data_IF_926992667372
#
_entry.id   IF_926992667372
#
_cell.length_a   1.000
_cell.length_b   1.000
_cell.length_c   1.000
_cell.angle_alpha   90.00
_cell.angle_beta   90.00
_cell.angle_gamma   90.00
#
_symmetry.space_group_name_H-M   'P 1'
#
loop_
_entity.id
_entity.type
_entity.pdbx_description
1 polymer ?
#
# COMPACT_ATOMS: atom_id res chain seq x y z
N UNK A 1 -17.05 22.96 -24.75
CA UNK A 1 -17.14 21.95 -24.47
C UNK A 1 -17.80 20.28 -25.11
N UNK A 2 -16.65 19.82 -25.84
CA UNK A 2 -17.14 18.38 -26.45
C UNK A 2 -18.03 17.45 -25.57
N UNK A 3 -19.23 17.32 -26.01
CA UNK A 3 -20.23 16.37 -25.52
C UNK A 3 -19.35 14.96 -26.03
N UNK A 4 -18.77 14.07 -24.68
CA UNK A 4 -18.03 12.68 -24.95
C UNK A 4 -19.03 11.87 -25.15
N UNK A 5 -19.07 11.01 -25.93
CA UNK A 5 -19.76 9.90 -26.99
C UNK A 5 -19.78 8.76 -25.95
N UNK A 6 -21.62 8.47 -25.88
CA UNK A 6 -22.09 7.36 -24.94
C UNK A 6 -21.40 6.01 -25.16
N UNK A 7 -21.41 5.08 -24.71
CA UNK A 7 -20.73 3.58 -24.99
C UNK A 7 -21.80 3.21 -26.07
N UNK A 8 -22.95 3.47 -25.93
CA UNK A 8 -23.89 3.14 -27.32
C UNK A 8 -23.57 3.66 -28.46
N UNK A 9 -23.19 5.11 -28.63
CA UNK A 9 -22.79 5.95 -29.57
C UNK A 9 -21.63 5.03 -29.92
N UNK A 10 -20.77 4.76 -29.16
CA UNK A 10 -19.27 4.62 -29.51
C UNK A 10 -19.42 2.77 -30.20
N UNK A 11 -20.18 2.03 -29.56
CA UNK A 11 -20.48 0.86 -30.55
C UNK A 11 -21.39 1.22 -31.37
N UNK A 12 -22.62 1.79 -32.24
CA UNK A 12 -22.53 1.75 -33.54
C UNK A 12 -21.68 2.60 -34.26
N UNK A 13 -20.57 3.36 -34.00
CA UNK A 13 -19.79 3.77 -34.78
C UNK A 13 -18.71 2.90 -35.42
N UNK A 14 -18.67 1.90 -34.32
CA UNK A 14 -17.67 0.19 -34.69
C UNK A 14 -18.31 -0.19 -35.71
N UNK A 15 -19.64 -0.68 -35.39
CA UNK A 15 -20.91 -1.53 -35.95
C UNK A 15 -20.31 -0.47 -38.05
N UNK A 16 -20.94 0.55 -37.90
CA UNK A 16 -20.96 1.34 -39.17
C UNK A 16 -19.27 1.14 -39.93
N UNK A 17 -18.32 1.31 -39.37
CA UNK A 17 -16.89 1.13 -39.33
C UNK A 17 -16.75 -0.08 -40.36
N UNK A 18 -17.31 -0.68 -39.60
CA UNK A 18 -16.76 -2.42 -40.08
C UNK A 18 -18.15 -3.08 -41.44
N UNK A 19 -18.83 -2.43 -40.78
CA UNK A 19 -19.95 -2.73 -42.42
C UNK A 19 -19.41 -1.57 -43.93
N UNK A 20 -18.75 -0.80 -43.20
CA UNK A 20 -18.10 0.24 -44.48
C UNK A 20 -17.22 -0.34 -45.49
N UNK A 21 -16.17 -0.99 -44.03
CA UNK A 21 -14.98 -1.85 -45.04
C UNK A 21 -15.20 -3.19 -45.96
N UNK A 22 -16.69 -3.65 -45.36
CA UNK A 22 -17.01 -4.85 -45.84
C UNK A 22 -17.53 -4.34 -47.31
N UNK A 23 -18.62 -3.25 -47.00
CA UNK A 23 -18.99 -3.18 -48.65
C UNK A 23 -17.89 -2.10 -49.43
N UNK A 24 -16.82 -2.08 -49.23
CA UNK A 24 -15.20 -1.37 -49.96
C UNK A 24 -14.63 -2.35 -50.35
N UNK A 25 -14.73 -4.00 -49.57
CA UNK A 25 -14.23 -4.85 -50.22
C UNK A 25 -15.25 -5.12 -51.44
N UNK A 26 -16.22 -5.53 -51.09
CA UNK A 26 -17.36 -5.83 -52.50
C UNK A 26 -17.33 -5.31 -53.84
N UNK A 27 -17.06 -3.82 -53.63
CA UNK A 27 -17.18 -2.83 -54.40
C UNK A 27 -16.10 -2.90 -55.64
N UNK A 28 -14.63 -3.23 -55.36
CA UNK A 28 -13.81 -3.29 -55.86
C UNK A 28 -14.10 -4.55 -57.67
N UNK A 29 -13.65 -3.36 -58.83
CA UNK A 29 -14.41 -3.78 -59.79
C UNK A 29 -13.12 -5.19 -60.35
N UNK A 30 -14.07 -6.11 -61.21
CA UNK A 30 -13.23 -7.27 -61.13
C UNK A 30 -12.80 -7.42 -62.95
N UNK A 31 -11.47 -7.32 -62.64
CA UNK A 31 -10.70 -7.24 -64.44
C UNK A 31 -11.25 -8.40 -65.22
N UNK A 32 -11.63 -9.91 -64.98
CA UNK A 32 -11.83 -10.55 -65.46
C UNK A 32 -12.88 -12.01 -65.03
N UNK A 33 -13.32 -12.22 -65.99
CA UNK A 33 -14.91 -12.76 -65.46
C UNK A 33 -14.65 -14.79 -64.93
N UNK A 34 -13.07 -15.39 -65.50
CA UNK A 34 -12.87 -16.59 -65.11
C UNK A 34 -12.18 -16.88 -63.89
N UNK A 35 -12.09 -16.27 -63.24
CA UNK A 35 -11.71 -16.31 -62.08
C UNK A 35 -12.53 -15.97 -60.86
N UNK A 36 -13.89 -15.74 -61.20
CA UNK A 36 -15.03 -15.50 -60.19
C UNK A 36 -14.95 -15.78 -58.78
N UNK A 37 -14.97 -17.07 -58.72
CA UNK A 37 -14.53 -17.92 -57.58
C UNK A 37 -13.86 -17.78 -56.54
N UNK A 38 -12.77 -17.58 -57.42
CA UNK A 38 -11.37 -17.19 -56.44
C UNK A 38 -11.32 -15.64 -55.54
N UNK A 39 -11.96 -15.16 -56.56
CA UNK A 39 -11.97 -13.99 -56.20
C UNK A 39 -13.08 -13.05 -55.34
N UNK A 40 -14.14 -14.16 -55.36
CA UNK A 40 -15.30 -13.86 -54.57
C UNK A 40 -14.95 -14.38 -52.65
N UNK A 41 -14.36 -15.72 -53.02
CA UNK A 41 -13.62 -16.32 -51.73
C UNK A 41 -12.47 -15.31 -51.18
N UNK A 42 -11.41 -14.70 -51.83
CA UNK A 42 -10.76 -13.92 -51.48
C UNK A 42 -10.78 -12.62 -50.89
N UNK A 43 -12.54 -12.23 -51.22
CA UNK A 43 -13.17 -11.09 -50.93
C UNK A 43 -13.48 -11.40 -49.77
N UNK A 44 -14.20 -12.35 -49.68
CA UNK A 44 -15.00 -12.79 -47.83
C UNK A 44 -14.23 -13.00 -47.06
N UNK A 45 -12.66 -13.80 -46.99
CA UNK A 45 -11.84 -13.78 -46.36
C UNK A 45 -11.07 -13.03 -45.86
N UNK A 46 -10.46 -11.72 -46.71
CA UNK A 46 -10.21 -10.64 -46.35
C UNK A 46 -11.01 -9.94 -45.65
N UNK A 47 -12.32 -9.90 -46.48
CA UNK A 47 -13.53 -8.68 -45.63
C UNK A 47 -14.09 -9.41 -44.05
N UNK A 48 -13.90 -10.63 -44.21
CA UNK A 48 -14.25 -11.15 -43.09
C UNK A 48 -12.85 -11.14 -41.67
N UNK A 49 -11.86 -11.06 -42.24
CA UNK A 49 -10.47 -10.89 -40.92
C UNK A 49 -10.70 -9.29 -40.99
N UNK A 50 -10.88 -8.95 -42.10
CA UNK A 50 -10.84 -7.06 -41.24
C UNK A 50 -12.12 -6.64 -40.62
N UNK A 51 -13.32 -7.31 -40.07
CA UNK A 51 -13.87 -7.42 -39.56
C UNK A 51 -13.90 -7.74 -37.97
N UNK A 52 -12.96 -8.80 -37.79
CA UNK A 52 -12.96 -9.36 -36.70
C UNK A 52 -11.63 -8.47 -36.09
N UNK A 53 -10.75 -8.06 -37.05
CA UNK A 53 -10.13 -7.35 -35.77
C UNK A 53 -10.32 -5.81 -35.99
N UNK A 54 -11.46 -4.92 -36.80
CA UNK A 54 -11.75 -3.93 -35.99
C UNK A 54 -12.71 -4.33 -35.22
N UNK A 55 -13.27 -4.86 -34.59
CA UNK A 55 -14.66 -5.25 -33.65
C UNK A 55 -13.56 -5.75 -32.23
N UNK A 56 -12.36 -6.59 -32.46
CA UNK A 56 -11.44 -6.97 -31.62
C UNK A 56 -10.92 -5.65 -31.08
N UNK A 57 -10.11 -5.09 -32.09
CA UNK A 57 -9.54 -3.72 -31.13
C UNK A 57 -10.82 -2.45 -30.69
N UNK A 58 -11.47 -2.61 -31.16
CA UNK A 58 -12.68 -1.32 -30.78
C UNK A 58 -13.01 -2.37 -29.00
N UNK A 59 -13.56 -3.62 -29.17
CA UNK A 59 -13.58 -3.90 -27.94
C UNK A 59 -12.59 -4.21 -26.93
N UNK A 60 -11.28 -4.33 -27.27
CA UNK A 60 -10.31 -3.84 -25.96
C UNK A 60 -9.75 -2.67 -26.35
N UNK A 61 -10.08 -1.68 -26.96
CA UNK A 61 -10.15 -0.40 -26.02
C UNK A 61 -11.23 0.56 -25.70
N UNK A 62 -12.59 -0.40 -25.60
CA UNK A 62 -13.49 -0.35 -24.81
C UNK A 62 -13.32 -0.70 -23.43
N UNK A 63 -12.80 -1.93 -23.23
CA UNK A 63 -12.43 -2.47 -22.21
C UNK A 63 -11.07 -1.62 -21.50
N UNK A 64 -10.22 -1.16 -22.48
CA UNK A 64 -9.12 -0.53 -21.76
C UNK A 64 -9.41 0.94 -21.22
N UNK A 65 -10.75 1.81 -22.06
CA UNK A 65 -11.10 2.64 -21.55
C UNK A 65 -12.00 2.71 -20.15
N UNK A 66 -12.64 2.08 -20.32
CA UNK A 66 -13.53 1.53 -18.76
C UNK A 66 -12.42 1.36 -17.82
N UNK A 67 -11.35 0.42 -17.99
CA UNK A 67 -10.62 0.20 -16.83
C UNK A 67 -9.57 1.43 -16.59
N UNK A 68 -9.16 1.87 -17.41
CA UNK A 68 -9.11 3.52 -17.05
C UNK A 68 -9.45 4.92 -16.60
N UNK A 69 -11.03 4.35 -16.98
CA UNK A 69 -11.72 5.99 -15.89
C UNK A 69 -12.24 5.10 -14.68
N UNK A 70 -12.34 4.09 -14.39
CA UNK A 70 -12.72 3.34 -13.31
C UNK A 70 -11.36 3.71 -12.14
N UNK A 71 -10.01 3.50 -12.48
CA UNK A 71 -8.57 3.71 -11.83
C UNK A 71 -8.80 5.41 -11.99
N UNK A 72 -9.01 6.15 -12.81
CA UNK A 72 -9.04 7.74 -12.47
C UNK A 72 -9.84 8.31 -11.56
N UNK A 73 -11.38 7.53 -11.48
CA UNK A 73 -12.12 7.96 -10.56
C UNK A 73 -11.74 7.44 -9.27
N UNK A 74 -10.96 6.68 -8.98
CA UNK A 74 -10.70 6.07 -7.32
C UNK A 74 -9.51 6.77 -7.25
N UNK A 75 -8.56 7.42 -8.01
CA UNK A 75 -7.59 8.47 -7.57
C UNK A 75 -8.03 9.62 -7.39
N UNK A 76 -8.95 10.22 -7.87
CA UNK A 76 -9.70 11.52 -7.74
C UNK A 76 -10.41 11.55 -6.76
N UNK A 77 -10.97 10.25 -6.34
CA UNK A 77 -11.91 10.79 -4.97
C UNK A 77 -10.88 10.49 -3.77
N UNK A 78 -9.52 9.95 -3.78
CA UNK A 78 -8.61 9.79 -2.71
C UNK A 78 -8.07 11.14 -2.96
N UNK A 79 -7.85 11.68 -4.15
CA UNK A 79 -7.09 12.78 -3.91
C UNK A 79 -8.07 14.21 -3.65
N UNK A 80 -9.66 13.83 -3.71
CA UNK A 80 -10.62 14.98 -3.43
C UNK A 80 -10.69 15.14 -1.63
N UNK A 81 -10.49 13.56 -1.57
CA UNK A 81 -10.35 13.38 -0.15
C UNK A 81 -9.14 13.79 0.99
N UNK A 82 -7.69 13.77 0.05
CA UNK A 82 -6.69 14.33 0.82
C UNK A 82 -6.72 16.00 1.09
N UNK A 83 -7.15 16.54 -0.02
CA UNK A 83 -7.57 18.14 0.09
C UNK A 83 -8.60 18.64 0.70
N UNK A 84 -9.55 17.72 0.73
CA UNK A 84 -10.70 17.86 1.81
C UNK A 84 -10.04 18.34 3.65
N UNK A 85 -9.23 16.64 3.88
CA UNK A 85 -8.38 17.35 4.79
C UNK A 85 -7.51 18.33 4.97
N UNK A 86 -6.32 18.27 3.86
CA UNK A 86 -5.63 19.55 4.17
C UNK A 86 -6.59 21.00 4.55
N UNK A 87 -7.65 20.97 3.62
CA UNK A 87 -8.55 22.34 3.39
C UNK A 87 -9.04 22.65 4.92
N UNK A 88 -9.49 21.80 5.93
CA UNK A 88 -10.03 21.21 7.46
C UNK A 88 -8.44 21.55 8.40
N UNK A 89 -7.38 21.45 8.24
CA UNK A 89 -6.20 21.81 8.86
C UNK A 89 -5.54 23.10 8.03
N UNK A 90 -6.19 23.88 8.44
CA UNK A 90 -5.48 25.71 8.01
C UNK A 90 -4.14 26.04 7.66
N UNK A 91 -3.86 26.35 5.92
CA UNK A 91 -2.84 27.35 6.37
C UNK A 91 -1.43 27.04 6.41
N UNK A 92 -1.06 26.71 5.02
CA UNK A 92 0.82 26.19 5.40
C UNK A 92 1.74 27.45 6.31
N UNK A 93 2.32 26.93 7.27
CA UNK A 93 3.59 28.53 7.98
C UNK A 93 3.98 28.84 6.30
N UNK A 94 4.23 30.12 6.07
CA UNK A 94 4.72 30.77 5.42
C UNK A 94 6.05 30.61 5.52
N UNK A 95 7.03 29.99 5.05
CA UNK A 95 8.88 29.77 4.43
C UNK A 95 9.54 31.15 4.99
N UNK A 96 9.73 30.94 6.12
CA UNK A 96 10.72 31.86 7.40
C UNK A 96 12.12 31.48 7.16
N UNK A 97 12.26 32.23 5.62
CA UNK A 97 13.93 31.76 5.84
C UNK A 97 14.64 32.39 6.51
N UNK A 98 15.42 31.65 7.44
CA UNK A 98 16.33 31.97 8.89
C UNK A 98 17.60 32.26 8.32
N UNK A 99 18.77 32.69 8.20
CA UNK A 99 19.85 32.86 7.62
C UNK A 99 21.16 32.05 8.95
N UNK A 100 22.21 31.28 7.97
CA UNK A 100 22.42 30.75 8.59
C UNK A 100 23.68 31.30 9.46
N UNK A 101 24.10 31.29 10.62
CA UNK A 101 24.93 31.80 11.72
C UNK A 101 26.37 31.66 11.30
N UNK A 102 27.36 32.66 11.75
CA UNK A 102 28.81 32.46 11.42
C UNK A 102 29.77 31.33 12.50
N UNK A 103 30.79 31.30 12.56
CA UNK A 103 31.50 30.00 13.32
C UNK A 103 32.53 30.43 13.65
N UNK A 104 32.21 30.29 15.07
CA UNK A 104 32.86 30.83 16.52
C UNK A 104 34.38 29.63 17.05
N UNK A 105 34.85 31.05 17.01
CA UNK A 105 36.47 30.15 17.16
C UNK A 105 36.61 29.83 18.64
N UNK A 106 37.45 29.02 18.61
CA UNK A 106 38.02 28.11 19.56
C UNK A 106 38.02 28.92 21.14
N UNK A 107 38.10 28.67 22.51
CA UNK A 107 39.13 28.57 23.14
C UNK A 107 38.68 27.44 24.12
N UNK A 108 39.37 26.75 24.77
CA UNK A 108 39.66 25.54 25.95
C UNK A 108 40.70 26.25 27.10
N UNK A 109 40.46 25.64 28.24
CA UNK A 109 40.19 24.92 29.06
C UNK A 109 39.70 25.26 30.40
N UNK A 110 39.23 23.95 31.31
CA UNK A 110 39.03 23.77 32.52
C UNK A 110 38.15 24.34 33.49
N UNK A 111 37.30 23.56 34.37
CA UNK A 111 37.43 22.13 35.23
C UNK A 111 35.83 21.69 35.39
N UNK A 112 36.37 20.48 36.03
CA UNK A 112 35.58 19.54 36.85
C UNK A 112 34.55 18.96 36.33
N UNK A 113 34.51 17.44 36.36
CA UNK A 113 33.02 16.58 36.30
C UNK A 113 32.06 16.85 37.18
N UNK A 114 31.16 16.36 36.62
CA UNK A 114 29.48 15.99 37.38
C UNK A 114 28.52 15.70 36.16
N UNK A 115 28.64 14.56 35.95
CA UNK A 115 27.15 13.58 35.55
C UNK A 115 26.67 14.20 33.98
N UNK A 116 27.49 13.60 33.43
CA UNK A 116 26.52 13.54 31.73
C UNK A 116 25.24 12.73 31.97
N UNK A 117 24.29 13.30 31.58
CA UNK A 117 22.80 12.59 31.51
C UNK A 117 23.10 11.67 30.42
N UNK A 118 22.83 10.53 30.82
CA UNK A 118 22.52 9.49 29.63
C UNK A 118 21.35 9.85 28.88
N UNK A 119 21.22 10.01 28.13
CA UNK A 119 19.60 9.84 27.12
C UNK A 119 19.45 8.70 27.04
N UNK A 120 18.44 8.53 27.31
CA UNK A 120 17.43 7.03 27.42
C UNK A 120 17.39 6.61 26.41
N UNK A 121 17.94 5.75 26.05
CA UNK A 121 18.59 4.98 24.75
C UNK A 121 17.47 4.57 23.56
N UNK A 122 17.54 5.03 22.60
CA UNK A 122 16.71 4.62 21.25
C UNK A 122 16.51 3.15 20.92
N UNK A 123 17.32 2.37 21.59
CA UNK A 123 17.36 0.93 21.28
C UNK A 123 16.33 0.20 22.64
N UNK A 124 16.04 0.69 23.41
CA UNK A 124 14.45 0.17 23.96
C UNK A 124 13.21 0.48 23.66
N UNK A 125 13.19 1.23 22.75
CA UNK A 125 11.83 1.51 22.32
C UNK A 125 11.20 0.38 21.07
N UNK A 126 12.18 -0.15 20.27
CA UNK A 126 11.51 -0.99 19.30
C UNK A 126 12.22 -2.91 19.83
N UNK A 127 10.56 -3.16 20.06
CA UNK A 127 10.81 -4.58 20.15
C UNK A 127 9.24 -5.53 19.18
N UNK A 128 9.68 -7.26 19.79
CA UNK A 128 8.87 -7.41 18.65
C UNK A 128 7.43 -7.42 19.23
N UNK A 129 7.00 -7.44 20.66
CA UNK A 129 5.73 -6.64 21.15
C UNK A 129 4.76 -6.04 20.05
N UNK A 130 5.82 -4.63 20.23
CA UNK A 130 5.38 -3.31 19.39
C UNK A 130 4.81 -3.83 17.93
N UNK A 131 5.75 -4.46 17.47
CA UNK A 131 5.28 -5.33 16.22
C UNK A 131 4.30 -5.76 16.08
N UNK A 132 4.06 -6.87 17.11
CA UNK A 132 2.82 -7.69 17.32
C UNK A 132 1.88 -6.83 17.63
N UNK A 133 1.67 -5.59 18.33
CA UNK A 133 0.80 -4.78 18.62
C UNK A 133 0.24 -3.99 17.09
N UNK A 134 1.15 -3.46 16.72
CA UNK A 134 1.26 -2.50 15.33
C UNK A 134 0.17 -3.48 13.85
N UNK A 135 -1.33 -2.66 14.04
CA UNK A 135 -2.36 -2.75 13.04
C UNK A 135 -1.68 -2.60 11.70
N UNK A 136 -1.96 -3.02 10.82
CA UNK A 136 -1.60 -3.85 9.82
C UNK A 136 -1.00 -2.28 8.63
N UNK A 137 -1.49 -1.62 8.65
CA UNK A 137 -1.08 -0.29 8.07
C UNK A 137 0.18 0.31 8.61
N UNK A 138 -0.14 0.72 10.28
CA UNK A 138 0.89 1.08 10.86
C UNK A 138 2.27 0.39 10.53
N UNK A 139 2.22 -0.65 10.42
CA UNK A 139 3.07 -1.61 10.29
C UNK A 139 4.10 -1.58 8.78
N UNK A 140 3.05 -1.27 7.89
CA UNK A 140 3.25 -1.18 6.17
C UNK A 140 4.31 0.69 6.55
N UNK A 141 3.67 1.35 6.92
CA UNK A 141 3.97 2.79 7.31
C UNK A 141 5.78 2.51 7.65
N UNK A 142 5.64 2.05 9.14
CA UNK A 142 6.82 1.52 9.78
C UNK A 142 8.10 0.62 8.89
N UNK A 143 7.75 0.20 7.78
CA UNK A 143 8.41 -0.84 6.63
C UNK A 143 8.97 0.40 5.73
N UNK A 144 7.71 1.05 5.20
CA UNK A 144 8.18 1.99 4.43
C UNK A 144 9.53 3.03 4.85
N UNK A 145 8.65 4.09 6.04
CA UNK A 145 9.61 4.06 6.47
C UNK A 145 11.23 4.27 6.64
N UNK A 146 11.43 3.01 7.50
CA UNK A 146 12.45 2.62 7.54
C UNK A 146 13.72 2.31 6.34
N UNK A 147 12.85 2.38 4.64
CA UNK A 147 13.16 2.20 4.12
C UNK A 147 14.03 4.15 3.28
N UNK A 148 12.92 4.42 3.28
CA UNK A 148 13.08 6.41 2.91
C UNK A 148 14.16 6.56 3.80
N UNK A 149 14.27 5.93 4.85
CA UNK A 149 15.79 6.83 6.32
C UNK A 149 17.01 5.94 6.06
N UNK A 150 16.53 5.05 4.87
CA UNK A 150 18.15 4.14 4.39
C UNK A 150 18.46 4.91 2.64
N UNK A 151 17.77 6.10 2.51
CA UNK A 151 17.89 6.52 1.06
C UNK A 151 17.03 6.23 -0.06
N UNK A 152 15.94 5.28 -0.20
CA UNK A 152 15.37 4.34 -1.22
C UNK A 152 14.13 5.42 -1.08
N UNK A 153 13.54 5.39 -2.52
CA UNK A 153 12.00 5.45 -2.33
C UNK A 153 11.54 4.78 -2.33
N UNK A 154 10.14 4.90 -1.99
CA UNK A 154 9.50 4.00 -1.41
C UNK A 154 7.48 4.46 -1.99
N UNK A 155 7.32 3.46 -2.50
CA UNK A 155 5.46 4.10 -2.98
C UNK A 155 4.87 2.98 -2.70
N UNK A 156 4.11 3.05 -2.42
CA UNK A 156 2.24 2.42 -2.17
C UNK A 156 1.77 2.25 -3.01
N UNK A 157 1.49 1.16 -3.56
CA UNK A 157 0.74 0.45 -4.47
C UNK A 157 -0.78 -0.16 -3.90
N UNK A 158 -1.97 0.88 -4.35
CA UNK A 158 -3.19 0.45 -3.91
C UNK A 158 -3.32 -1.24 -4.13
N UNK A 159 -3.97 -1.59 -3.32
CA UNK A 159 -4.79 -3.18 -3.38
C UNK A 159 -5.42 -3.56 -4.86
N UNK A 160 -4.26 -4.34 -5.06
CA UNK A 160 -5.00 -5.30 -6.48
C UNK A 160 -6.03 -5.84 -6.24
N UNK A 161 -6.82 -6.29 -7.50
CA UNK A 161 -8.16 -7.60 -7.15
C UNK A 161 -7.64 -8.43 -5.75
N UNK A 162 -6.17 -8.90 -5.65
CA UNK A 162 -5.77 -9.88 -4.76
C UNK A 162 -5.56 -9.18 -3.20
N UNK A 163 -6.13 -7.92 -3.23
CA UNK A 163 -6.49 -7.70 -1.79
C UNK A 163 -5.01 -7.52 -0.63
N UNK A 164 -4.08 -7.73 -1.33
CA UNK A 164 -2.58 -7.00 -0.50
C UNK A 164 -1.96 -5.41 -0.74
N UNK A 165 -1.98 -5.06 -0.02
CA UNK A 165 -1.01 -3.55 -0.50
C UNK A 165 0.37 -4.32 -0.67
N UNK A 166 1.13 -3.85 -1.31
CA UNK A 166 2.68 -3.65 -1.89
C UNK A 166 2.97 -2.61 -1.66
N UNK A 167 4.60 -2.57 -1.20
CA UNK A 167 5.41 -1.33 -1.10
C UNK A 167 6.59 -1.33 -2.34
N UNK A 168 6.20 -0.86 -3.07
CA UNK A 168 8.22 -0.62 -4.38
C UNK A 168 8.60 0.33 -3.98
N UNK A 169 9.94 -0.44 -3.95
CA UNK A 169 11.57 0.55 -3.64
C UNK A 169 11.99 0.64 -4.74
N UNK A 170 12.78 1.99 -4.51
CA UNK A 170 13.13 2.04 -5.88
C UNK A 170 15.01 2.96 -5.16
N UNK A 171 16.07 2.54 -5.93
CA UNK A 171 17.35 3.03 -5.66
C UNK A 171 17.66 4.12 -5.82
N UNK A 172 18.70 5.09 -5.15
CA UNK A 172 18.03 6.33 -5.12
C UNK A 172 18.81 7.04 -6.16
N UNK A 173 20.29 6.17 -6.49
CA UNK A 173 21.08 6.09 -7.87
C UNK A 173 20.77 5.77 -9.37
N UNK A 174 19.62 4.83 -8.93
CA UNK A 174 19.27 4.43 -10.61
C UNK A 174 17.99 4.93 -11.36
N UNK A 175 17.83 5.88 -11.12
CA UNK A 175 16.60 6.77 -11.30
C UNK A 175 15.65 5.90 -11.10
N UNK A 176 14.13 5.90 -11.67
CA UNK A 176 13.23 5.01 -11.69
C UNK A 176 13.22 3.76 -12.14
N UNK A 177 14.09 2.96 -12.19
CA UNK A 177 14.24 1.58 -12.15
C UNK A 177 13.62 1.11 -10.70
N UNK A 178 12.48 0.43 -11.20
CA UNK A 178 12.09 -0.70 -10.26
C UNK A 178 13.30 -1.80 -8.94
N UNK A 179 13.82 -1.53 -7.94
CA UNK A 179 14.73 -2.29 -7.46
C UNK A 179 13.73 -3.64 -6.99
N UNK A 180 13.03 -3.57 -6.07
CA UNK A 180 12.04 -4.38 -5.63
C UNK A 180 10.46 -4.32 -5.04
N UNK A 181 10.10 -5.42 -4.94
CA UNK A 181 8.82 -5.02 -3.92
C UNK A 181 8.84 -5.79 -2.33
N UNK A 182 8.38 -4.76 -1.72
CA UNK A 182 7.96 -5.07 -0.25
C UNK A 182 6.89 -6.02 -0.28
N UNK A 183 6.40 -6.76 0.48
CA UNK A 183 5.16 -7.33 1.14
C UNK A 183 5.39 -7.58 2.86
N UNK A 184 4.33 -6.51 3.26
CA UNK A 184 3.92 -6.77 4.79
C UNK A 184 2.62 -7.44 4.86
N UNK A 185 2.47 -8.92 5.39
CA UNK A 185 1.01 -8.86 5.62
C UNK A 185 1.27 -9.98 6.76
N UNK A 186 0.21 -9.54 7.91
CA UNK A 186 0.22 -10.25 9.15
C UNK A 186 -0.08 -11.76 8.46
N UNK A 187 0.60 -12.81 9.51
CA UNK A 187 0.34 -14.06 9.29
C UNK A 187 -1.40 -14.54 9.47
N UNK A 188 -2.08 -14.66 8.82
CA UNK A 188 -3.56 -15.84 9.16
C UNK A 188 -3.55 -17.06 10.40
N UNK A 189 -4.26 -16.94 10.72
CA UNK A 189 -4.88 -17.35 12.07
C UNK A 189 -3.47 -18.92 12.30
N UNK A 190 -3.12 -19.58 11.82
CA UNK A 190 -1.46 -20.05 12.00
C UNK A 190 -0.10 -19.82 12.10
N UNK A 191 -0.07 -18.80 12.87
CA UNK A 191 0.97 -18.43 13.45
C UNK A 191 2.32 -17.98 12.43
N UNK A 192 2.45 -18.54 11.46
CA UNK A 192 3.67 -18.00 10.90
C UNK A 192 3.41 -18.03 9.03
N UNK A 193 4.37 -17.61 8.56
CA UNK A 193 4.21 -16.97 7.00
C UNK A 193 4.22 -18.76 5.99
N UNK A 194 3.62 -18.34 5.56
CA UNK A 194 3.24 -19.69 4.81
C UNK A 194 3.85 -19.76 3.20
N UNK A 195 3.95 -21.15 2.42
CA UNK A 195 4.69 -20.90 1.36
C UNK A 195 3.75 -19.75 0.25
N UNK A 196 2.41 -19.68 0.12
CA UNK A 196 1.50 -19.11 -0.06
C UNK A 196 1.46 -17.37 -0.43
N UNK A 197 2.21 -17.66 0.59
CA UNK A 197 2.26 -15.75 0.29
C UNK A 197 3.80 -15.40 -0.21
N UNK A 198 4.45 -16.13 -0.06
CA UNK A 198 5.76 -16.20 -0.80
C UNK A 198 6.07 -16.37 -2.50
N UNK A 199 4.91 -17.38 -2.73
CA UNK A 199 4.59 -17.30 -4.15
C UNK A 199 3.58 -16.30 -4.59
N UNK A 200 3.03 -15.77 -4.06
CA UNK A 200 2.62 -14.56 -4.63
C UNK A 200 3.44 -13.31 -4.77
N UNK A 201 4.39 -13.46 -3.68
CA UNK A 201 5.42 -12.41 -3.71
C UNK A 201 6.08 -12.53 -5.03
N UNK A 202 6.55 -13.74 -5.25
CA UNK A 202 7.31 -13.90 -6.70
C UNK A 202 6.49 -13.62 -7.84
N UNK A 203 5.22 -14.02 -8.02
CA UNK A 203 4.68 -13.97 -9.09
C UNK A 203 4.58 -12.44 -9.51
N UNK A 204 4.44 -11.43 -8.30
CA UNK A 204 4.54 -10.24 -8.57
C UNK A 204 5.32 -9.41 -8.80
N UNK A 205 6.99 -9.90 -8.48
CA UNK A 205 8.05 -9.28 -8.69
C UNK A 205 8.63 -10.08 -10.66
N UNK A 206 7.99 -10.86 -10.75
CA UNK A 206 8.05 -12.00 -12.22
C UNK A 206 7.03 -10.69 -13.45
N UNK A 207 5.84 -10.29 -12.46
CA UNK A 207 5.07 -9.50 -13.58
C UNK A 207 5.55 -7.88 -13.84
N UNK A 208 6.54 -7.54 -12.52
CA UNK A 208 6.80 -6.25 -12.42
C UNK A 208 8.23 -6.32 -13.14
N UNK A 209 8.98 -7.22 -13.20
CA UNK A 209 10.31 -7.31 -13.41
C UNK A 209 11.22 -6.44 -12.49
N UNK A 210 11.18 -7.03 -10.78
CA UNK A 210 11.56 -6.41 -10.01
C UNK A 210 12.53 -7.29 -9.20
N UNK A 211 13.74 -6.94 -9.54
CA UNK A 211 14.90 -7.87 -8.72
C UNK A 211 15.03 -8.13 -8.01
N UNK A 212 14.27 -7.76 -6.82
CA UNK A 212 14.09 -8.20 -5.18
C UNK A 212 12.91 -8.65 -4.82
N UNK A 213 12.42 -9.50 -4.65
CA UNK A 213 11.34 -9.63 -3.12
C UNK A 213 11.46 -9.52 -1.92
N UNK A 214 11.40 -8.04 -1.17
CA UNK A 214 11.60 -8.60 0.61
C UNK A 214 10.08 -9.08 0.78
N UNK A 215 9.62 -10.12 2.04
CA UNK A 215 8.94 -10.22 2.41
C UNK A 215 8.98 -9.48 4.23
N UNK A 216 8.03 -9.16 4.77
CA UNK A 216 8.63 -8.78 6.28
C UNK A 216 7.28 -9.65 6.71
N UNK A 217 7.62 -10.10 7.78
CA UNK A 217 6.73 -11.09 8.47
C UNK A 217 6.59 -10.82 10.25
N UNK A 218 5.13 -10.79 10.74
CA UNK A 218 5.67 -10.01 12.05
C UNK A 218 5.45 -11.48 12.93
N UNK A 219 5.55 -12.42 12.88
CA UNK A 219 5.72 -13.68 13.34
C UNK A 219 6.10 -15.13 12.47
N UNK A 220 7.28 -14.65 11.53
CA UNK A 220 8.24 -15.97 10.94
C UNK A 220 7.67 -16.40 10.27
N UNK A 221 8.48 -17.30 9.69
CA UNK A 221 8.13 -18.08 7.98
C UNK A 221 8.12 -19.86 8.58
N UNK A 222 7.50 -20.63 7.70
CA UNK A 222 7.13 -21.66 7.78
C UNK A 222 8.39 -22.52 7.49
N UNK A 223 9.08 -23.22 7.79
CA UNK A 223 10.60 -24.43 6.70
C UNK A 223 9.97 -24.25 5.18
N UNK A 224 8.81 -24.20 5.06
CA UNK A 224 8.52 -24.62 3.43
C UNK A 224 8.80 -23.26 3.16
N UNK A 225 8.07 -22.21 3.80
CA UNK A 225 8.44 -20.78 2.76
C UNK A 225 10.00 -20.15 3.13
N UNK A 226 11.05 -21.23 3.87
CA UNK A 226 12.14 -20.21 3.86
C UNK A 226 12.50 -21.46 2.70
N UNK A 227 12.35 -22.88 2.71
CA UNK A 227 12.83 -23.76 1.14
C UNK A 227 12.45 -23.10 0.03
N UNK A 228 11.48 -22.39 0.24
CA UNK A 228 11.10 -21.68 -1.25
C UNK A 228 11.74 -20.73 -1.63
N UNK A 229 12.00 -20.04 -0.43
CA UNK A 229 13.12 -18.62 -0.87
C UNK A 229 14.49 -18.70 -1.10
N UNK A 230 14.96 -20.01 -0.82
CA UNK A 230 16.32 -20.48 -1.30
C UNK A 230 16.83 -20.43 -2.61
N UNK A 231 17.93 -20.23 -3.45
CA UNK A 231 17.98 -19.92 -4.78
C UNK A 231 17.01 -19.03 -5.53
N UNK A 232 16.18 -18.54 -4.65
CA UNK A 232 15.38 -16.63 -5.47
C UNK A 232 15.80 -15.94 -5.08
N UNK A 233 16.00 -14.56 -5.96
CA UNK A 233 15.56 -13.25 -5.58
C UNK A 233 15.29 -12.60 -4.47
N UNK A 234 14.68 -13.49 -3.04
CA UNK A 234 13.50 -13.36 -2.19
C UNK A 234 14.36 -13.34 -1.06
N UNK A 235 14.32 -12.28 -0.61
CA UNK A 235 14.75 -11.69 0.72
C UNK A 235 13.42 -11.66 2.11
N UNK A 236 13.69 -12.24 3.12
CA UNK A 236 12.68 -12.75 4.64
C UNK A 236 12.84 -11.99 5.46
N UNK A 237 12.64 -11.41 5.98
CA UNK A 237 13.11 -10.46 7.30
C UNK A 237 12.01 -10.73 8.54
N UNK A 238 12.12 -11.60 9.72
CA UNK A 238 11.74 -11.86 10.62
C UNK A 238 11.26 -10.82 11.62
N UNK A 239 10.59 -11.15 12.07
CA UNK A 239 10.12 -10.17 13.62
C UNK A 239 11.32 -9.46 14.45
N UNK A 240 12.62 -10.37 14.55
CA UNK A 240 13.82 -10.32 15.54
C UNK A 240 14.77 -9.12 14.22
N UNK A 241 15.24 -9.55 13.08
CA UNK A 241 15.54 -9.18 12.26
C UNK A 241 14.96 -7.85 11.76
N UNK A 242 13.76 -7.01 12.12
CA UNK A 242 13.45 -6.05 11.47
C UNK A 242 13.81 -4.94 13.01
N UNK A 243 13.49 -5.43 14.27
CA UNK A 243 14.21 -4.94 15.36
C UNK A 243 15.65 -4.61 15.42
N UNK A 244 15.76 -5.72 14.78
CA UNK A 244 17.88 -5.18 15.16
C UNK A 244 18.16 -3.86 13.52
N UNK A 245 17.71 -4.27 12.43
CA UNK A 245 17.49 -3.02 11.80
C UNK A 245 17.34 -1.62 11.75
N UNK A 246 16.20 -1.77 12.70
CA UNK A 246 15.53 -0.68 13.42
C UNK A 246 16.14 0.15 13.95
N UNK A 247 17.04 -0.87 15.32
CA UNK A 247 18.11 -0.03 16.32
C UNK A 247 19.50 0.35 15.34
N UNK A 248 19.99 0.05 14.71
CA UNK A 248 20.94 0.32 13.84
C UNK A 248 20.93 1.72 13.40
N UNK A 249 19.26 2.49 12.97
CA UNK A 249 19.34 3.50 12.44
C UNK A 249 19.56 4.11 13.42
N UNK A 250 20.75 5.49 12.69
CA UNK A 250 20.89 7.07 13.82
C UNK A 250 19.92 7.22 14.89
N UNK A 251 20.03 7.34 16.47
CA UNK A 251 19.27 7.73 17.37
C UNK A 251 17.88 8.37 17.46
N UNK A 252 18.25 9.78 16.29
CA UNK A 252 17.31 10.68 16.12
C UNK A 252 16.40 9.87 15.11
N UNK A 253 16.64 9.53 13.81
CA UNK A 253 15.93 9.11 12.99
C UNK A 253 15.08 7.94 13.66
N UNK A 254 15.32 7.22 14.44
CA UNK A 254 14.70 5.94 15.08
C UNK A 254 14.05 6.56 15.86
N UNK A 255 14.66 7.22 16.85
CA UNK A 255 13.01 8.22 17.87
C UNK A 255 12.25 8.79 16.69
N UNK A 256 12.48 9.86 15.99
CA UNK A 256 11.11 10.34 14.68
C UNK A 256 10.54 9.30 14.21
N UNK A 257 10.80 8.59 14.00
CA UNK A 257 9.92 7.00 13.15
C UNK A 257 9.32 6.31 14.49
N UNK A 258 9.73 6.40 15.30
CA UNK A 258 8.98 5.99 16.09
C UNK A 258 8.06 6.63 16.96
N UNK A 259 7.93 7.55 16.97
CA UNK A 259 7.29 8.85 17.37
C UNK A 259 5.99 8.98 16.36
N UNK A 260 6.37 8.96 14.73
CA UNK A 260 5.46 8.38 14.23
C UNK A 260 4.28 7.60 14.19
N UNK A 261 5.13 6.72 14.09
CA UNK A 261 4.43 5.02 14.21
C UNK A 261 3.29 4.81 15.00
N UNK A 262 3.83 4.95 16.40
CA UNK A 262 2.90 5.28 17.58
C UNK A 262 2.11 6.31 18.12
N UNK A 263 2.14 6.69 17.01
CA UNK A 263 1.19 8.36 17.24
C UNK A 263 -0.95 7.89 17.39
N UNK A 264 -1.39 8.12 17.99
CA UNK A 264 -2.55 7.94 17.77
C UNK A 264 -3.22 6.73 18.28
N UNK A 265 -4.42 6.03 17.60
CA UNK A 265 -4.26 4.80 17.82
C UNK A 265 -3.41 3.82 16.52
N UNK A 266 -2.87 3.05 17.39
CA UNK A 266 -1.96 2.33 16.34
C UNK A 266 -1.99 0.96 16.28
N UNK A 267 -2.98 0.53 17.15
CA UNK A 267 -3.21 -1.22 17.89
C UNK A 267 -4.62 -1.38 16.98
N UNK A 268 -5.51 -0.66 17.24
CA UNK A 268 -7.12 -0.64 16.04
C UNK A 268 -6.57 -1.18 14.88
N UNK A 269 -6.85 -2.51 14.60
CA UNK A 269 -7.30 -2.38 12.83
C UNK A 269 -7.55 -1.24 11.96
N UNK A 270 -7.09 -1.28 10.81
CA UNK A 270 -7.87 -0.47 10.02
C UNK A 270 -8.46 -0.89 8.96
N UNK A 271 -9.31 -0.56 8.42
CA UNK A 271 -10.36 -1.06 7.59
C UNK A 271 -9.57 -0.93 6.16
N UNK A 272 -9.69 -2.78 5.59
CA UNK A 272 -8.72 -2.36 4.56
C UNK A 272 -9.47 -2.11 3.15
N UNK A 273 -10.76 -1.98 3.41
CA UNK A 273 -11.56 -1.04 2.05
C UNK A 273 -11.50 0.51 2.20
N UNK A 274 -11.51 1.38 3.45
CA UNK A 274 -11.53 2.75 3.38
C UNK A 274 -10.19 3.35 3.96
N UNK A 275 -9.75 2.12 5.12
CA UNK A 275 -8.42 2.81 5.75
C UNK A 275 -8.67 3.55 7.02
N UNK A 276 -9.69 3.64 7.31
CA UNK A 276 -10.01 4.25 8.66
C UNK A 276 -10.38 3.21 9.62
N UNK A 277 -10.71 3.37 11.17
CA UNK A 277 -10.22 2.62 12.32
C UNK A 277 -11.49 1.52 12.19
N UNK A 278 -11.49 0.56 12.40
CA UNK A 278 -12.58 -0.58 12.79
C UNK A 278 -13.44 -0.32 14.43
N UNK A 279 -14.14 -0.89 13.98
CA UNK A 279 -15.36 -1.17 15.12
C UNK A 279 -15.29 -2.55 15.53
N UNK A 280 -15.22 -2.94 16.83
CA UNK A 280 -14.94 -4.65 17.59
C UNK A 280 -16.74 -4.53 17.37
N UNK A 281 -17.78 -5.26 16.69
CA UNK A 281 -18.97 -5.93 16.37
C UNK A 281 -19.21 -6.89 16.92
N UNK A 282 -20.09 -7.74 16.87
CA UNK A 282 -20.61 -9.16 17.83
C UNK A 282 -21.56 -9.43 16.91
N UNK A 283 -21.65 -10.75 15.89
CA UNK A 283 -22.72 -11.37 15.09
C UNK A 283 -23.95 -11.44 16.45
N UNK A 284 -25.20 -10.88 16.22
CA UNK A 284 -26.43 -11.20 17.06
C UNK A 284 -27.17 -12.29 17.00
N UNK A 285 -27.29 -12.58 15.32
CA UNK A 285 -27.97 -13.52 14.79
C UNK A 285 -27.29 -14.38 14.16
N UNK A 286 -27.89 -15.78 13.78
CA UNK A 286 -27.66 -16.93 13.00
C UNK A 286 -26.47 -18.01 13.56
N UNK A 287 -25.73 -19.12 12.64
CA UNK A 287 -25.42 -20.13 12.72
C UNK A 287 -23.93 -19.52 14.02
N UNK A 288 -23.29 -18.26 13.86
CA UNK A 288 -22.35 -18.10 14.59
C UNK A 288 -22.64 -16.63 15.30
N UNK A 289 -23.77 -16.64 15.62
CA UNK A 289 -24.12 -15.51 16.78
C UNK A 289 -23.37 -15.73 18.03
N UNK A 290 -22.85 -14.84 18.46
CA UNK A 290 -21.74 -14.38 19.59
C UNK A 290 -20.22 -14.19 19.18
N UNK A 291 -20.44 -14.95 17.75
CA UNK A 291 -18.52 -14.35 17.38
C UNK A 291 -18.54 -12.73 17.14
N UNK A 292 -17.12 -12.46 17.73
CA UNK A 292 -16.74 -11.39 17.32
C UNK A 292 -16.08 -10.72 15.99
N UNK A 293 -16.32 -9.54 15.60
CA UNK A 293 -15.16 -9.17 14.62
C UNK A 293 -14.94 -7.73 14.40
N UNK A 294 -13.86 -7.32 13.66
CA UNK A 294 -13.75 -5.95 12.89
C UNK A 294 -14.80 -5.56 12.25
N UNK A 295 -15.64 -4.74 12.11
CA UNK A 295 -16.00 -4.08 10.99
C UNK A 295 -16.25 -2.64 11.10
N UNK A 296 -16.23 -2.25 9.66
CA UNK A 296 -16.16 -0.91 9.04
C UNK A 296 -17.04 0.57 9.98
N UNK A 297 -16.85 1.23 10.58
CA UNK A 297 -17.54 2.53 11.11
C UNK A 297 -18.72 2.84 10.34
N UNK A 298 -17.99 2.64 8.91
CA UNK A 298 -18.82 3.63 7.90
C UNK A 298 -20.17 2.81 7.18
N UNK A 299 -20.11 1.52 7.90
CA UNK A 299 -21.27 0.65 7.58
C UNK A 299 -22.40 1.38 7.45
N UNK A 300 -23.56 1.38 6.69
CA UNK A 300 -23.58 0.25 5.16
C UNK A 300 -22.25 0.76 4.24
N UNK A 301 -22.12 1.71 4.04
CA UNK A 301 -21.44 2.39 3.09
C UNK A 301 -20.09 1.45 2.49
N UNK A 302 -19.09 1.50 3.70
CA UNK A 302 -18.23 0.61 3.49
C UNK A 302 -18.65 -0.52 4.38
N UNK A 303 -18.06 -1.85 4.07
CA UNK A 303 -18.49 -3.14 3.97
C UNK A 303 -17.56 -3.78 4.81
N UNK A 304 -16.24 -3.25 4.77
CA UNK A 304 -14.97 -3.54 5.30
C UNK A 304 -15.06 -4.58 6.24
N UNK A 305 -14.30 -6.08 6.67
CA UNK A 305 -14.51 -6.73 7.71
C UNK A 305 -13.18 -7.25 7.59
N UNK A 306 -12.58 -7.48 9.16
CA UNK A 306 -11.91 -8.26 9.55
C UNK A 306 -11.73 -9.17 10.56
N UNK A 307 -11.81 -10.51 10.69
CA UNK A 307 -11.77 -11.48 11.54
C UNK A 307 -10.88 -10.81 12.94
N UNK A 308 -11.71 -11.32 14.42
CA UNK A 308 -10.44 -10.99 15.06
C UNK A 308 -9.54 -11.95 15.16
N UNK A 309 -8.05 -11.41 15.47
CA UNK A 309 -6.91 -11.84 15.64
C UNK A 309 -7.39 -13.19 16.95
N UNK A 310 -6.62 -14.42 16.62
CA UNK A 310 -6.63 -14.75 18.54
C UNK A 310 -5.78 -14.68 19.61
N UNK A 311 -5.05 -13.50 19.07
CA UNK A 311 -4.02 -12.49 20.07
C UNK A 311 -4.32 -11.28 20.25
N UNK A 312 -4.74 -11.02 21.66
CA UNK A 312 -5.31 -9.69 21.86
C UNK A 312 -6.65 -9.61 22.28
N UNK A 313 -6.90 -10.11 22.81
CA UNK A 313 -7.66 -10.38 24.38
C UNK A 313 -6.81 -10.20 25.53
N UNK A 314 -7.22 -8.48 26.24
CA UNK A 314 -6.30 -7.68 27.27
C UNK A 314 -5.15 -6.77 26.85
N UNK A 315 -4.99 -5.44 26.31
CA UNK A 315 -4.52 -4.14 27.32
C UNK A 315 -5.96 -3.42 26.60
N UNK A 316 -7.01 -2.69 27.61
CA UNK A 316 -7.17 -1.50 27.50
C UNK A 316 -6.05 -0.89 27.95
N UNK A 317 -5.61 0.10 27.28
CA UNK A 317 -4.60 1.10 27.52
C UNK A 317 -5.60 2.33 27.84
N UNK A 318 -5.47 2.33 29.69
CA UNK A 318 -6.14 3.85 30.13
C UNK A 318 -5.49 4.61 29.24
N UNK A 319 -5.98 5.73 28.92
CA UNK A 319 -5.86 7.00 28.44
C UNK A 319 -6.05 8.11 29.86
N UNK A 320 -4.85 8.36 30.56
CA UNK A 320 -5.10 8.79 31.38
C UNK A 320 -4.39 8.51 32.68
N UNK A 321 -3.25 8.81 32.85
CA UNK A 321 -2.11 8.76 34.22
C UNK A 321 -0.99 9.63 33.77
N UNK A 322 -1.14 10.96 33.66
CA UNK A 322 0.06 11.96 33.81
C UNK A 322 -0.52 12.33 34.92
N UNK A 323 0.20 11.92 36.39
CA UNK A 323 0.04 12.09 37.75
C UNK A 323 0.59 13.10 37.88
N UNK A 324 1.36 14.47 37.81
CA UNK A 324 1.85 15.19 38.51
C UNK A 324 3.14 15.10 40.02
N UNK A 325 4.18 14.58 40.07
CA UNK A 325 5.06 14.63 40.68
C UNK A 325 4.59 16.10 41.82
N UNK A 326 4.01 15.72 43.30
CA UNK A 326 4.78 16.40 44.41
C UNK A 326 4.06 17.66 44.87
N UNK A 327 3.09 17.61 46.25
CA UNK A 327 2.85 18.24 47.11
C UNK A 327 2.67 17.27 48.16
N UNK A 328 4.11 18.41 49.09
CA UNK A 328 3.94 17.28 50.90
C UNK A 328 2.29 17.77 51.28
N UNK A 329 2.54 16.71 52.19
CA UNK A 329 1.10 17.07 52.99
C UNK A 329 1.41 18.08 54.08
N UNK A 330 0.27 19.27 54.40
CA UNK A 330 0.18 19.80 55.11
C UNK A 330 -0.01 19.49 56.39
N UNK A 331 0.69 19.80 57.52
CA UNK A 331 0.59 19.41 58.70
C UNK A 331 -0.44 19.73 59.00
N UNK A 332 -1.16 18.68 60.32
CA UNK A 332 -2.35 18.94 60.60
C UNK A 332 -2.37 19.79 61.72
N UNK A 333 -2.80 20.79 62.31
CA UNK A 333 -3.05 22.14 63.67
C UNK A 333 -3.81 21.00 64.15
N UNK A 334 -3.14 20.51 65.69
CA UNK A 334 -4.52 20.49 66.53
C UNK A 334 -3.58 20.11 67.90
#
# INVERSE_FOLDING_TARGET
MSRRPSPFERLLLLIGCSVAVLALGLSLPFADARHAGIALLRALLLGGFASAITLGLGLGLMVWQERRAREEWHLRRVQLRARATYATHGSAPEATVVPAPPPAASDTPADTRTASPVAPGSAAVWTTGLLAALDWRRFEELCAGYFRLRGYRTEQRPPGSDGGIHIELYRPDTGDRLLGILLCRACGNGGCTGIRELRELYGMMTAEAAALGLYVSRSGYSAEAVAFAQGKPLRLLDPSGLVALLRKLPAEASAALYAEIVRDDYATPSCPQCGDKMLLRTLTSGPRAGTRFWGCRHYPDCRGLMPLRAENVTVAVPVHAFAEPGRPPRAAAS
#
